data_IF_458131684346
#
_entry.id   IF_458131684346
#
_cell.length_a   1.000
_cell.length_b   1.000
_cell.length_c   1.000
_cell.angle_alpha   90.00
_cell.angle_beta   90.00
_cell.angle_gamma   90.00
#
_symmetry.space_group_name_H-M   'P 1'
#
loop_
_entity.id
_entity.type
_entity.pdbx_description
1 polymer ?
#
# COMPACT_ATOMS: atom_id res chain seq x y z
N UNK A 1 -5.93 32.89 -15.95
CA UNK A 1 -5.24 31.89 -16.07
C UNK A 1 -5.30 30.92 -14.58
N UNK A 2 -5.43 29.71 -15.51
CA UNK A 2 -5.91 28.94 -16.99
C UNK A 2 -7.28 28.05 -16.49
N UNK A 3 -8.25 28.36 -17.41
CA UNK A 3 -9.30 27.14 -17.81
C UNK A 3 -9.03 27.35 -19.54
N UNK A 4 -7.92 25.94 -19.66
CA UNK A 4 -8.06 25.81 -20.89
C UNK A 4 -9.25 24.99 -21.72
N UNK A 5 -10.01 25.40 -22.45
CA UNK A 5 -11.09 24.47 -23.02
C UNK A 5 -10.25 23.47 -23.72
N UNK A 6 -10.78 22.68 -23.73
CA UNK A 6 -10.99 21.31 -24.24
C UNK A 6 -11.68 21.54 -25.92
N UNK A 7 -10.86 21.88 -27.36
CA UNK A 7 -11.54 21.98 -28.04
C UNK A 7 -11.90 20.61 -28.49
N UNK A 8 -13.65 20.36 -28.67
CA UNK A 8 -14.33 19.44 -29.30
C UNK A 8 -14.16 20.01 -30.28
N UNK A 9 -13.02 18.86 -31.63
CA UNK A 9 -12.43 19.09 -32.85
C UNK A 9 -13.69 18.22 -33.57
N UNK A 10 -15.10 18.93 -33.83
CA UNK A 10 -15.42 18.45 -34.66
C UNK A 10 -15.22 17.99 -35.85
N UNK A 11 -14.43 17.18 -36.37
CA UNK A 11 -14.25 16.81 -37.71
C UNK A 11 -15.61 16.41 -38.37
N UNK A 12 -15.93 17.58 -39.44
CA UNK A 12 -16.49 17.48 -40.67
C UNK A 12 -16.17 16.85 -41.43
N UNK A 13 -16.00 15.58 -41.64
CA UNK A 13 -15.77 14.59 -42.80
C UNK A 13 -16.98 14.85 -43.98
N UNK A 14 -16.74 15.56 -44.86
CA UNK A 14 -17.54 16.38 -46.15
C UNK A 14 -17.68 14.51 -46.60
N UNK A 15 -18.52 14.16 -46.80
CA UNK A 15 -19.33 12.89 -47.25
C UNK A 15 -19.32 13.37 -48.94
N UNK A 16 -18.05 13.01 -49.13
CA UNK A 16 -18.41 12.70 -51.08
C UNK A 16 -19.09 11.15 -51.05
N UNK A 17 -20.29 11.74 -52.01
CA UNK A 17 -21.06 10.64 -52.41
C UNK A 17 -20.66 9.97 -53.85
N UNK A 18 -19.34 9.20 -53.49
CA UNK A 18 -18.67 8.56 -54.49
C UNK A 18 -19.97 6.98 -54.47
N UNK A 19 -20.46 6.67 -56.19
CA UNK A 19 -21.43 5.75 -56.09
C UNK A 19 -20.43 4.33 -56.33
N UNK A 20 -20.68 3.14 -55.46
CA UNK A 20 -19.61 1.86 -54.87
C UNK A 20 -18.43 2.17 -54.09
N UNK A 21 -19.32 1.94 -53.40
CA UNK A 21 -18.56 0.79 -52.17
C UNK A 21 -19.34 0.95 -50.43
N UNK A 22 -20.76 0.00 -50.37
CA UNK A 22 -21.47 -0.10 -49.59
C UNK A 22 -20.31 -1.03 -48.14
N UNK A 23 -19.42 0.09 -47.51
CA UNK A 23 -18.70 -0.80 -46.80
C UNK A 23 -19.72 -0.75 -45.28
N UNK A 24 -20.14 -2.26 -44.96
CA UNK A 24 -20.96 -2.39 -44.04
C UNK A 24 -20.31 -1.82 -42.97
N UNK A 25 -20.90 -0.83 -42.55
CA UNK A 25 -20.67 -0.16 -41.11
C UNK A 25 -21.06 -0.84 -39.81
N UNK A 26 -21.14 -2.40 -39.87
CA UNK A 26 -20.79 -3.26 -38.52
C UNK A 26 -19.89 -3.12 -37.84
N UNK A 27 -19.82 -1.66 -36.96
CA UNK A 27 -19.22 -1.18 -35.84
C UNK A 27 -19.57 -2.00 -34.47
N UNK A 28 -19.24 -3.47 -34.27
CA UNK A 28 -19.44 -4.04 -32.91
C UNK A 28 -19.00 -3.28 -31.93
N UNK A 29 -19.97 -2.48 -31.22
CA UNK A 29 -19.45 -2.02 -29.95
C UNK A 29 -19.14 -3.24 -28.96
N UNK A 30 -17.69 -3.51 -28.88
CA UNK A 30 -17.59 -4.34 -27.95
C UNK A 30 -17.43 -3.76 -26.64
N UNK A 31 -18.92 -3.57 -25.62
CA UNK A 31 -19.02 -3.19 -24.70
C UNK A 31 -17.76 -4.08 -23.82
N UNK A 32 -16.35 -3.58 -23.87
CA UNK A 32 -15.99 -4.21 -22.93
C UNK A 32 -15.94 -3.53 -21.95
N UNK A 33 -16.42 -5.09 -20.85
CA UNK A 33 -16.24 -4.85 -19.37
C UNK A 33 -14.89 -4.26 -18.72
N UNK A 34 -14.41 -3.34 -18.40
CA UNK A 34 -13.54 -3.03 -17.62
C UNK A 34 -13.90 -3.54 -16.63
N UNK A 35 -13.19 -4.29 -15.33
CA UNK A 35 -13.41 -4.58 -14.50
C UNK A 35 -12.19 -3.76 -13.69
N UNK A 36 -13.10 -3.03 -12.92
CA UNK A 36 -12.06 -2.59 -12.30
C UNK A 36 -11.56 -3.35 -10.52
N UNK A 37 -10.10 -3.08 -10.01
CA UNK A 37 -9.66 -3.34 -8.97
C UNK A 37 -8.89 -2.58 -8.51
N UNK A 38 -8.95 -2.92 -7.12
CA UNK A 38 -8.72 -2.04 -5.98
C UNK A 38 -7.64 -3.60 -5.09
N UNK A 39 -6.83 -2.68 -4.25
CA UNK A 39 -6.15 -3.32 -3.14
C UNK A 39 -7.34 -2.33 -2.07
N UNK A 40 -7.33 -3.60 -0.64
CA UNK A 40 -7.59 -3.16 0.31
C UNK A 40 -6.68 -3.17 1.58
N UNK A 41 -5.83 -2.82 2.30
CA UNK A 41 -4.82 -3.29 3.25
C UNK A 41 -5.15 -2.56 4.93
N UNK A 42 -4.58 -3.11 5.83
CA UNK A 42 -5.24 -2.96 7.45
C UNK A 42 -4.07 -3.07 8.39
N UNK A 43 -4.33 -3.30 9.26
CA UNK A 43 -3.47 -3.11 10.58
C UNK A 43 -1.91 -3.79 9.92
N UNK A 44 -1.72 -2.66 9.38
CA UNK A 44 0.05 -2.81 9.06
C UNK A 44 0.82 -3.14 10.33
N UNK A 45 0.27 -2.31 11.63
CA UNK A 45 0.85 -2.81 13.03
C UNK A 45 2.39 -2.57 12.57
N UNK A 46 3.18 -1.19 12.10
CA UNK A 46 4.69 -1.43 12.10
C UNK A 46 5.14 -1.05 13.16
N UNK A 47 6.26 -2.39 14.09
CA UNK A 47 6.89 -1.60 14.74
C UNK A 47 8.72 -1.73 14.40
N UNK A 48 8.64 -0.20 14.54
CA UNK A 48 10.35 0.44 14.18
C UNK A 48 11.25 -0.14 14.81
N UNK A 49 10.92 -1.18 16.04
CA UNK A 49 11.92 -1.19 17.18
C UNK A 49 12.21 -2.51 16.93
N UNK A 50 11.66 -3.56 16.08
CA UNK A 50 12.06 -5.42 16.15
C UNK A 50 13.38 -5.04 15.82
N UNK A 51 13.73 -6.29 16.45
CA UNK A 51 15.21 -7.05 16.17
C UNK A 51 14.82 -8.43 15.94
N UNK A 52 15.62 -8.97 14.63
CA UNK A 52 15.81 -10.22 15.11
C UNK A 52 16.57 -10.92 15.99
N UNK A 53 16.91 -9.96 17.14
CA UNK A 53 17.66 -10.65 18.34
C UNK A 53 16.54 -9.98 19.74
N UNK A 54 15.41 -9.73 18.82
CA UNK A 54 14.70 -9.10 19.92
C UNK A 54 13.97 -10.59 21.35
N UNK A 55 13.63 -10.24 21.95
CA UNK A 55 12.64 -10.53 23.40
C UNK A 55 10.97 -10.77 22.91
N UNK A 56 10.56 -11.92 22.08
CA UNK A 56 9.14 -12.22 22.79
C UNK A 56 8.59 -11.56 23.74
N UNK A 57 9.25 -11.37 25.20
CA UNK A 57 8.48 -10.79 26.15
C UNK A 57 8.37 -9.35 26.41
N UNK A 58 9.41 -9.03 25.34
CA UNK A 58 9.40 -7.51 25.24
C UNK A 58 9.11 -7.03 23.74
N UNK A 59 8.19 -7.72 23.51
CA UNK A 59 7.26 -6.85 22.44
C UNK A 59 8.48 -6.75 20.92
N UNK A 60 9.71 -8.09 21.21
CA UNK A 60 10.71 -8.20 20.44
C UNK A 60 11.14 -6.87 19.81
N UNK A 61 11.67 -6.50 20.91
CA UNK A 61 12.75 -5.25 21.01
C UNK A 61 13.68 -5.65 21.42
N UNK A 62 15.32 -4.95 21.29
CA UNK A 62 15.87 -5.47 21.72
C UNK A 62 16.34 -4.74 23.63
N UNK A 63 16.29 -4.77 24.25
CA UNK A 63 16.54 -4.00 25.60
C UNK A 63 18.03 -4.94 26.18
N UNK A 64 19.13 -4.37 26.50
CA UNK A 64 20.23 -4.55 26.73
C UNK A 64 20.24 -4.81 28.36
N UNK A 65 19.40 -5.01 29.18
CA UNK A 65 19.00 -5.01 30.86
C UNK A 65 18.28 -5.87 31.09
N UNK A 66 17.80 -6.95 30.56
CA UNK A 66 17.39 -8.08 31.52
C UNK A 66 17.78 -8.91 32.27
N UNK A 67 17.44 -8.54 33.67
CA UNK A 67 18.90 -9.32 34.58
C UNK A 67 18.43 -10.78 34.66
N UNK A 68 17.38 -11.44 33.95
CA UNK A 68 16.59 -12.65 34.19
C UNK A 68 16.38 -13.97 33.39
N UNK A 69 17.43 -13.82 32.79
CA UNK A 69 16.91 -14.37 30.95
C UNK A 69 18.29 -15.64 31.40
N UNK A 70 17.96 -16.52 31.97
CA UNK A 70 18.19 -17.73 31.57
C UNK A 70 18.36 -18.01 30.06
N UNK A 71 19.84 -18.43 29.23
CA UNK A 71 20.02 -18.29 28.23
C UNK A 71 19.62 -19.35 27.37
N UNK A 72 18.22 -19.82 27.65
CA UNK A 72 17.75 -20.99 27.19
C UNK A 72 16.69 -20.64 25.20
N UNK A 73 16.40 -19.01 24.73
CA UNK A 73 15.90 -18.32 24.15
C UNK A 73 16.67 -18.20 23.33
N UNK A 74 17.56 -18.72 22.30
CA UNK A 74 18.29 -17.98 21.25
C UNK A 74 17.33 -18.26 20.12
N UNK A 75 16.40 -18.39 20.03
CA UNK A 75 15.63 -18.19 18.60
C UNK A 75 16.11 -16.64 18.39
N UNK A 76 16.93 -16.44 16.85
CA UNK A 76 17.07 -15.49 16.63
C UNK A 76 15.54 -15.43 15.64
N UNK A 77 14.68 -14.09 16.27
CA UNK A 77 13.59 -13.81 14.96
C UNK A 77 13.85 -13.62 13.67
N UNK A 78 12.56 -13.92 13.23
CA UNK A 78 12.62 -13.99 11.49
C UNK A 78 13.12 -12.62 10.96
N UNK A 79 13.64 -12.03 9.74
CA UNK A 79 13.42 -11.01 9.09
C UNK A 79 12.25 -10.38 8.85
N UNK A 80 11.27 -11.42 8.56
CA UNK A 80 10.11 -10.88 8.02
C UNK A 80 9.20 -11.25 9.12
N UNK A 81 9.77 -11.18 10.71
CA UNK A 81 8.75 -11.02 11.91
C UNK A 81 8.55 -12.62 12.30
N UNK A 82 7.94 -12.41 13.97
CA UNK A 82 7.52 -13.58 14.48
C UNK A 82 5.83 -13.64 14.28
N UNK A 83 5.27 -14.69 14.45
CA UNK A 83 3.60 -14.83 15.36
C UNK A 83 3.49 -14.36 16.32
N UNK A 84 4.36 -13.84 17.08
CA UNK A 84 4.37 -13.33 18.42
C UNK A 84 4.51 -11.29 18.68
N UNK A 85 4.81 -11.06 17.39
CA UNK A 85 5.09 -9.83 17.42
C UNK A 85 4.56 -9.24 16.23
N UNK A 86 4.83 -7.69 16.43
CA UNK A 86 3.71 -6.85 15.15
C UNK A 86 4.87 -6.81 13.75
N UNK A 87 4.36 -6.16 12.83
CA UNK A 87 5.17 -6.04 11.77
C UNK A 87 6.22 -5.83 11.27
N UNK A 88 7.83 -6.11 11.14
CA UNK A 88 8.99 -5.36 10.80
C UNK A 88 8.60 -4.73 9.73
N UNK A 89 9.94 -3.18 9.25
CA UNK A 89 9.57 -3.04 8.46
C UNK A 89 10.10 -4.09 6.80
N UNK A 90 10.29 -5.20 7.60
CA UNK A 90 10.83 -6.18 6.45
C UNK A 90 9.89 -6.50 5.66
N UNK A 91 8.71 -6.88 6.29
CA UNK A 91 7.50 -7.45 6.23
C UNK A 91 6.63 -6.47 5.10
N UNK A 92 6.26 -5.65 5.85
CA UNK A 92 5.34 -4.45 5.54
C UNK A 92 6.19 -3.95 4.15
N UNK A 93 6.92 -3.64 3.81
CA UNK A 93 7.71 -3.20 2.66
C UNK A 93 7.58 -4.51 1.31
N UNK A 94 7.63 -5.66 1.78
CA UNK A 94 7.23 -7.00 1.37
C UNK A 94 6.03 -6.80 0.63
N UNK A 95 4.84 -6.72 1.79
CA UNK A 95 3.56 -6.92 1.36
C UNK A 95 3.15 -5.94 0.32
N UNK A 96 4.09 -4.69 0.62
CA UNK A 96 3.24 -3.29 -0.17
C UNK A 96 3.75 -4.25 -1.77
N UNK A 97 5.24 -4.40 -2.05
CA UNK A 97 5.94 -4.98 -2.92
C UNK A 97 5.40 -5.76 -3.54
N UNK A 98 4.78 -7.05 -2.88
CA UNK A 98 3.96 -7.74 -3.44
C UNK A 98 2.53 -7.12 -4.19
N UNK A 99 1.72 -6.78 -3.55
CA UNK A 99 0.68 -5.62 -4.02
C UNK A 99 0.83 -5.09 -5.21
N UNK A 100 2.25 -4.54 -5.77
CA UNK A 100 2.46 -4.17 -6.86
C UNK A 100 2.54 -4.83 -7.87
N UNK A 101 3.31 -6.20 -7.71
CA UNK A 101 3.72 -6.82 -8.30
C UNK A 101 2.71 -8.28 -8.97
N UNK A 102 1.81 -7.97 -8.27
CA UNK A 102 0.42 -8.36 -8.30
C UNK A 102 -0.67 -7.93 -9.35
N UNK A 103 -0.99 -6.26 -9.38
CA UNK A 103 -1.60 -5.07 -9.50
C UNK A 103 -0.92 -3.94 -9.14
N UNK A 104 -0.20 -3.44 -10.89
CA UNK A 104 0.45 -2.61 -10.55
C UNK A 104 -0.18 -0.63 -10.66
N UNK A 105 -1.53 -0.92 -11.30
CA UNK A 105 -2.27 0.30 -11.53
C UNK A 105 -4.03 0.24 -11.03
N UNK A 106 -4.23 0.07 -9.71
CA UNK A 106 -5.65 -0.45 -9.43
C UNK A 106 -6.26 1.14 -9.34
N UNK A 107 -7.63 1.24 -9.24
CA UNK A 107 -7.93 2.22 -9.29
C UNK A 107 -8.13 2.73 -8.53
N UNK A 108 -7.99 2.70 -7.17
CA UNK A 108 -7.33 2.90 -5.63
C UNK A 108 -7.06 2.44 -5.18
N UNK A 109 -6.95 2.34 -3.71
CA UNK A 109 -5.95 1.64 -2.74
C UNK A 109 -7.03 1.96 -1.45
N UNK A 110 -7.39 1.12 -1.01
CA UNK A 110 -8.20 1.45 0.78
C UNK A 110 -6.97 1.19 1.44
N UNK A 111 -7.23 2.26 2.37
CA UNK A 111 -6.16 1.55 3.75
C UNK A 111 -6.85 2.02 4.95
N UNK A 112 -7.30 0.96 5.82
CA UNK A 112 -8.26 1.06 7.04
C UNK A 112 -7.92 1.38 8.06
N UNK A 113 -6.46 1.86 8.49
CA UNK A 113 -6.05 2.17 9.30
C UNK A 113 -4.71 1.26 10.35
N UNK A 114 -4.92 1.01 11.61
CA UNK A 114 -4.00 0.35 12.75
C UNK A 114 -3.12 0.15 12.30
N UNK A 115 -1.54 1.28 12.51
CA UNK A 115 -0.54 1.30 11.99
C UNK A 115 0.60 1.39 12.75
N UNK A 116 0.24 1.30 14.14
CA UNK A 116 0.70 1.81 15.49
C UNK A 116 1.21 0.17 15.88
N UNK A 117 2.43 0.26 17.10
CA UNK A 117 2.15 -1.20 17.22
C UNK A 117 1.82 -1.65 18.05
N UNK A 118 1.37 -2.30 18.74
CA UNK A 118 1.05 -2.78 20.32
C UNK A 118 2.19 -2.71 21.45
N UNK A 119 2.50 -1.41 21.95
CA UNK A 119 3.57 -1.17 22.68
C UNK A 119 2.78 -0.68 24.02
N UNK A 120 3.60 -0.97 25.41
CA UNK A 120 3.06 0.02 25.85
C UNK A 120 3.03 1.53 26.23
N UNK A 121 1.99 1.79 26.68
CA UNK A 121 1.61 3.55 26.71
C UNK A 121 2.63 4.45 26.64
N UNK A 122 3.70 3.76 28.21
CA UNK A 122 4.53 4.60 28.28
C UNK A 122 5.75 4.93 26.93
N UNK A 123 5.78 3.98 25.85
CA UNK A 123 6.50 4.23 25.25
C UNK A 123 6.18 4.60 23.86
N UNK A 124 4.85 5.07 23.69
CA UNK A 124 3.73 5.53 22.44
C UNK A 124 3.76 6.74 23.10
N UNK A 125 4.43 7.67 22.15
CA UNK A 125 4.25 8.84 21.65
C UNK A 125 3.95 9.73 20.64
N UNK A 126 3.54 10.18 20.42
CA UNK A 126 2.85 11.13 19.01
C UNK A 126 3.63 11.34 18.27
N UNK A 127 4.88 11.62 18.25
CA UNK A 127 5.96 11.65 17.58
C UNK A 127 6.58 9.90 16.59
N UNK A 128 6.31 9.10 17.61
CA UNK A 128 6.64 7.66 17.23
C UNK A 128 4.97 7.10 15.86
N UNK A 129 3.86 7.78 16.46
CA UNK A 129 2.85 8.10 16.19
C UNK A 129 3.08 8.84 14.25
N UNK A 130 3.30 9.76 14.83
CA UNK A 130 3.78 10.38 13.12
C UNK A 130 4.53 9.66 12.15
N UNK A 131 6.06 9.46 13.17
CA UNK A 131 7.06 8.55 12.15
C UNK A 131 6.16 7.52 11.83
N UNK A 132 5.63 6.47 12.30
CA UNK A 132 4.91 5.31 12.06
C UNK A 132 4.15 6.02 10.31
N UNK A 133 3.49 6.73 10.66
CA UNK A 133 1.83 6.59 9.92
C UNK A 133 3.00 7.10 8.71
N UNK A 134 3.66 8.29 8.48
CA UNK A 134 4.52 8.78 8.03
C UNK A 134 5.68 7.37 6.85
N UNK A 135 5.92 6.78 7.39
CA UNK A 135 7.05 5.62 7.35
C UNK A 135 6.05 4.82 5.69
N UNK A 136 4.82 4.58 6.56
CA UNK A 136 3.57 3.46 5.51
C UNK A 136 2.95 4.90 4.41
N UNK A 137 2.65 5.92 4.69
CA UNK A 137 2.07 6.62 3.70
C UNK A 137 3.06 6.73 2.53
N UNK A 138 4.46 7.04 3.12
CA UNK A 138 5.87 7.14 2.26
C UNK A 138 6.29 5.87 1.37
N UNK A 139 5.82 4.62 1.60
CA UNK A 139 5.93 3.66 1.23
C UNK A 139 5.30 3.39 0.10
N UNK A 140 3.66 3.61 0.69
CA UNK A 140 2.54 3.62 -0.53
C UNK A 140 2.46 4.60 -1.51
N UNK A 141 2.73 5.81 -1.12
CA UNK A 141 2.47 6.80 -1.82
C UNK A 141 4.26 6.42 -2.99
N UNK A 142 5.38 6.40 -2.89
CA UNK A 142 6.31 6.12 -3.42
C UNK A 142 6.36 4.67 -4.29
N UNK A 143 5.59 3.35 -3.79
CA UNK A 143 5.22 2.26 -4.88
C UNK A 143 4.18 2.93 -5.66
N UNK A 144 3.07 3.52 -5.80
CA UNK A 144 2.08 3.86 -6.16
C UNK A 144 1.79 5.44 -6.41
N UNK A 145 2.51 5.58 -6.95
CA UNK A 145 2.76 7.31 -7.74
C UNK A 145 1.54 8.08 -7.76
N UNK A 146 0.86 7.30 -8.91
CA UNK A 146 -0.54 7.80 -9.72
C UNK A 146 -1.66 6.70 -9.03
N UNK A 147 -1.62 6.44 -7.65
CA UNK A 147 -3.16 6.02 -7.65
C UNK A 147 -3.64 6.71 -6.03
N UNK A 148 -4.31 7.05 -5.97
CA UNK A 148 -5.01 7.51 -5.01
C UNK A 148 -5.29 6.37 -3.97
N UNK A 149 -5.38 7.19 -2.92
CA UNK A 149 -4.90 6.36 -1.34
C UNK A 149 -6.40 6.82 -0.77
N UNK A 150 -7.23 6.38 -0.26
CA UNK A 150 -8.40 6.66 0.54
C UNK A 150 -7.63 6.11 2.19
N UNK A 151 -7.27 6.45 2.95
CA UNK A 151 -6.65 5.89 4.78
C UNK A 151 -8.01 6.63 5.84
N UNK A 152 -8.33 5.81 6.07
CA UNK A 152 -8.79 5.98 7.69
C UNK A 152 -7.69 5.88 8.67
N UNK A 153 -8.42 6.10 9.88
CA UNK A 153 -7.66 6.18 11.23
C UNK A 153 -8.28 4.64 11.84
N UNK A 154 -7.40 4.02 12.84
CA UNK A 154 -7.87 2.84 13.19
C UNK A 154 -7.81 3.10 14.62
#
# INVERSE_FOLDING_TARGET
>A
MLLSRASLLTLVTFIAFDPIYCFPLTSSFHLQKDIGTIWQVTDFHLDVNYSTHGDHTQMCHNHATSPHHDHHFKDNLSTYGDYSCDSPWALVSSAVSAMKSIEASPDFILWTGDSIPHIKDSEDSLDKVYEVIGNITRLLRSTFPNTTIYPTVG
#
